data_IF_874806976093
#
_entry.id   IF_874806976093
#
_cell.length_a   1.000
_cell.length_b   1.000
_cell.length_c   1.000
_cell.angle_alpha   90.00
_cell.angle_beta   90.00
_cell.angle_gamma   90.00
#
_symmetry.space_group_name_H-M   'P 1'
#
loop_
_entity.id
_entity.type
_entity.pdbx_description
1 polymer ?
#
# COMPACT_ATOMS: atom_id res chain seq x y z
N UNK A 1 -52.90 -22.47 -19.94
CA UNK A 1 -52.46 -21.82 -18.94
C UNK A 1 -51.18 -22.20 -17.58
N UNK A 2 -51.43 -23.60 -17.71
CA UNK A 2 -50.62 -24.38 -16.58
C UNK A 2 -48.46 -24.49 -17.48
N UNK A 3 -48.64 -24.75 -18.59
CA UNK A 3 -47.87 -24.89 -18.89
C UNK A 3 -46.85 -23.87 -19.49
N UNK A 4 -47.45 -22.69 -19.21
CA UNK A 4 -46.40 -21.10 -19.49
C UNK A 4 -46.13 -21.05 -18.52
N UNK A 5 -46.54 -21.16 -17.12
CA UNK A 5 -46.24 -20.79 -15.87
C UNK A 5 -44.70 -21.35 -15.47
N UNK A 6 -44.68 -23.20 -15.94
CA UNK A 6 -43.54 -24.07 -15.68
C UNK A 6 -42.44 -23.29 -16.55
N UNK A 7 -42.57 -23.13 -17.76
CA UNK A 7 -41.94 -22.63 -18.92
C UNK A 7 -40.98 -21.56 -18.16
N UNK A 8 -41.56 -20.42 -17.63
CA UNK A 8 -41.61 -19.29 -16.90
C UNK A 8 -40.96 -19.72 -15.87
N UNK A 9 -41.11 -20.80 -14.83
CA UNK A 9 -40.03 -21.31 -13.52
C UNK A 9 -38.88 -21.40 -14.13
N UNK A 10 -38.48 -22.72 -15.50
CA UNK A 10 -37.37 -23.25 -15.66
C UNK A 10 -36.78 -22.37 -15.87
N UNK A 11 -37.09 -20.52 -17.13
CA UNK A 11 -36.03 -20.13 -17.69
C UNK A 11 -35.79 -18.53 -16.24
N UNK A 12 -36.90 -18.66 -15.69
CA UNK A 12 -35.94 -17.86 -14.45
C UNK A 12 -34.85 -18.54 -13.43
N UNK A 13 -35.12 -19.84 -13.52
CA UNK A 13 -34.12 -20.81 -12.74
C UNK A 13 -32.64 -20.91 -13.28
N UNK A 14 -32.64 -20.50 -14.73
CA UNK A 14 -31.69 -20.54 -15.20
C UNK A 14 -31.09 -19.76 -15.38
N UNK A 15 -31.08 -18.21 -15.01
CA UNK A 15 -30.72 -17.43 -15.58
C UNK A 15 -30.11 -16.36 -14.04
N UNK A 16 -30.32 -17.20 -12.59
CA UNK A 16 -29.91 -17.49 -11.21
C UNK A 16 -28.07 -17.89 -11.00
N UNK A 17 -27.91 -19.04 -11.80
CA UNK A 17 -27.12 -19.76 -11.47
C UNK A 17 -25.82 -19.91 -12.54
N UNK A 18 -25.95 -18.20 -13.32
CA UNK A 18 -24.86 -17.93 -14.31
C UNK A 18 -24.27 -16.48 -13.07
N UNK A 19 -24.32 -16.38 -11.93
CA UNK A 19 -24.11 -15.20 -11.32
C UNK A 19 -22.67 -15.48 -10.91
N UNK A 20 -22.29 -16.83 -10.72
CA UNK A 20 -21.07 -17.18 -9.76
C UNK A 20 -19.72 -17.24 -10.14
N UNK A 21 -19.65 -17.22 -11.31
CA UNK A 21 -17.79 -17.73 -11.88
C UNK A 21 -16.76 -16.02 -11.94
N UNK A 22 -17.54 -14.66 -11.25
CA UNK A 22 -17.08 -13.56 -11.20
C UNK A 22 -15.89 -13.02 -10.34
N UNK A 23 -15.21 -14.83 -9.56
CA UNK A 23 -14.68 -14.51 -8.23
C UNK A 23 -13.11 -15.48 -9.02
N UNK A 24 -12.02 -15.25 -9.82
CA UNK A 24 -10.58 -15.55 -9.19
C UNK A 24 -9.88 -14.95 -10.16
N UNK A 25 -9.45 -13.81 -10.02
CA UNK A 25 -8.00 -13.14 -10.30
C UNK A 25 -7.06 -13.18 -9.20
N UNK A 26 -6.49 -14.06 -8.64
CA UNK A 26 -5.16 -14.21 -7.51
C UNK A 26 -4.45 -13.32 -8.03
N UNK A 27 -4.45 -12.45 -6.77
CA UNK A 27 -3.24 -11.67 -6.73
C UNK A 27 -2.24 -12.19 -6.07
N UNK A 28 -1.26 -12.05 -7.68
CA UNK A 28 0.17 -13.02 -7.75
C UNK A 28 0.66 -12.29 -6.42
N UNK A 29 1.82 -12.78 -5.57
CA UNK A 29 2.36 -12.43 -4.83
C UNK A 29 3.71 -12.32 -5.39
N UNK A 30 4.07 -10.87 -5.51
CA UNK A 30 5.40 -10.45 -6.02
C UNK A 30 6.23 -10.55 -4.94
N UNK A 31 7.34 -11.11 -4.90
CA UNK A 31 8.45 -10.90 -3.61
C UNK A 31 9.16 -9.39 -3.84
N UNK A 32 9.38 -8.40 -3.16
CA UNK A 32 10.29 -7.41 -3.07
C UNK A 32 11.62 -7.56 -3.89
N UNK A 33 11.25 -7.02 -4.72
CA UNK A 33 13.03 -6.91 -5.36
C UNK A 33 13.85 -6.73 -4.47
N UNK A 34 15.24 -6.90 -4.09
CA UNK A 34 16.00 -6.02 -3.50
C UNK A 34 16.57 -4.68 -3.60
N UNK A 35 16.10 -3.81 -3.42
CA UNK A 35 16.98 -2.29 -3.80
C UNK A 35 18.19 -2.35 -3.39
N UNK A 36 19.09 -2.72 -4.47
CA UNK A 36 20.65 -2.17 -4.74
C UNK A 36 20.42 -0.81 -4.50
N UNK A 37 20.55 -0.28 -3.76
CA UNK A 37 20.95 1.22 -3.56
C UNK A 37 22.62 1.46 -3.93
N UNK A 38 22.39 2.24 -5.20
CA UNK A 38 23.76 2.81 -6.11
C UNK A 38 24.56 2.85 -4.73
N UNK A 39 25.96 1.41 -5.09
CA UNK A 39 27.18 1.48 -4.73
C UNK A 39 27.74 3.10 -4.09
N UNK A 40 27.91 3.17 -3.10
CA UNK A 40 28.28 4.58 -2.64
C UNK A 40 27.09 5.67 -2.13
N UNK A 41 25.73 5.26 -1.52
CA UNK A 41 24.72 5.99 -1.23
C UNK A 41 24.60 5.30 0.15
N UNK A 42 24.80 6.20 1.22
CA UNK A 42 24.56 5.85 2.79
C UNK A 42 22.88 6.69 3.24
N UNK A 43 22.19 5.91 3.32
CA UNK A 43 20.73 6.32 4.06
C UNK A 43 21.37 6.74 5.67
N UNK A 44 21.27 7.83 6.15
CA UNK A 44 21.23 7.91 7.80
C UNK A 44 20.13 8.85 8.00
N UNK A 45 19.85 9.08 9.66
CA UNK A 45 18.87 9.83 10.25
C UNK A 45 19.46 10.91 10.60
N UNK A 46 18.39 11.90 9.77
CA UNK A 46 18.59 13.25 9.91
C UNK A 46 18.59 14.10 11.15
N UNK A 47 19.52 13.90 11.89
CA UNK A 47 19.62 14.75 13.08
C UNK A 47 19.74 16.14 13.42
N UNK A 48 20.08 16.83 11.99
CA UNK A 48 19.98 18.35 12.23
C UNK A 48 18.59 18.49 11.79
N UNK A 49 18.25 18.04 11.60
CA UNK A 49 16.46 18.63 10.87
C UNK A 49 15.77 17.96 11.77
N UNK A 50 15.66 16.91 12.60
CA UNK A 50 15.10 16.77 13.51
C UNK A 50 15.21 17.64 14.67
N UNK A 51 16.52 18.22 15.20
CA UNK A 51 16.59 18.98 16.26
C UNK A 51 16.42 20.19 15.68
N UNK A 52 15.86 20.94 14.86
CA UNK A 52 15.51 21.88 13.98
C UNK A 52 13.77 22.15 14.07
N UNK A 53 13.30 20.86 13.30
CA UNK A 53 11.58 20.73 13.67
C UNK A 53 11.26 20.78 15.23
N UNK A 54 12.59 19.98 16.33
CA UNK A 54 11.89 19.52 17.50
C UNK A 54 12.02 20.93 18.22
N UNK A 55 13.30 21.92 18.39
CA UNK A 55 13.50 23.39 18.52
C UNK A 55 11.94 24.34 18.41
N UNK A 56 11.26 23.81 17.02
CA UNK A 56 10.80 25.09 16.35
C UNK A 56 9.11 24.45 17.41
N UNK A 57 8.87 23.35 17.46
CA UNK A 57 7.57 22.78 18.05
C UNK A 57 7.60 23.14 19.45
N UNK A 58 9.10 22.85 20.19
CA UNK A 58 9.12 22.66 21.88
C UNK A 58 8.54 24.76 21.74
N UNK A 59 9.11 25.63 21.19
CA UNK A 59 8.66 26.82 21.36
C UNK A 59 7.52 27.19 21.11
N UNK A 60 6.49 26.50 19.97
CA UNK A 60 5.08 26.72 19.65
C UNK A 60 4.45 26.05 20.57
N UNK A 61 4.85 24.87 21.58
CA UNK A 61 4.00 24.27 22.78
C UNK A 61 3.84 23.12 22.27
N UNK A 62 3.95 22.65 20.84
CA UNK A 62 3.67 21.54 20.54
C UNK A 62 3.98 20.36 20.94
N UNK A 63 3.49 18.99 21.28
CA UNK A 63 3.72 17.92 21.48
C UNK A 63 3.86 17.45 19.78
N UNK A 64 5.41 16.82 19.86
CA UNK A 64 6.09 16.02 18.60
C UNK A 64 5.92 14.32 18.94
N UNK A 65 5.59 13.99 17.91
CA UNK A 65 5.60 12.16 18.26
C UNK A 65 6.32 11.71 16.07
N UNK A 66 7.65 11.38 16.21
CA UNK A 66 7.87 10.56 14.95
C UNK A 66 7.37 9.41 15.06
N UNK A 67 6.75 9.35 13.65
CA UNK A 67 6.15 8.12 13.33
C UNK A 67 6.95 7.72 12.61
N UNK A 68 7.85 8.29 11.29
CA UNK A 68 8.66 7.89 10.83
C UNK A 68 10.40 9.01 10.94
N UNK A 69 11.18 8.61 11.36
CA UNK A 69 12.08 9.83 11.24
C UNK A 69 12.71 9.86 9.84
N UNK A 70 13.09 11.19 10.04
CA UNK A 70 13.72 11.62 8.71
C UNK A 70 15.03 11.33 8.45
N UNK A 71 15.19 10.87 7.47
CA UNK A 71 16.44 10.62 7.00
C UNK A 71 16.96 11.07 5.49
N UNK A 72 18.18 11.06 5.18
CA UNK A 72 19.22 11.84 3.91
C UNK A 72 19.74 10.77 3.67
N UNK A 73 20.08 11.24 2.46
CA UNK A 73 21.09 10.01 1.87
C UNK A 73 22.09 11.22 1.47
N UNK A 74 23.64 10.31 1.80
CA UNK A 74 24.46 10.86 1.58
C UNK A 74 25.31 9.86 0.86
N UNK A 75 25.75 10.84 -0.47
CA UNK A 75 27.30 10.08 -0.80
C UNK A 75 28.34 9.65 -0.06
N UNK A 76 28.91 8.04 -0.30
CA UNK A 76 29.96 7.55 0.41
C UNK A 76 31.03 7.85 -0.73
N UNK A 77 32.03 9.01 -0.83
CA UNK A 77 33.13 8.79 -1.63
C UNK A 77 33.68 7.64 -2.01
N UNK A 78 33.92 6.82 -2.77
CA UNK A 78 34.58 5.60 -2.90
C UNK A 78 36.76 6.06 -2.30
N UNK A 79 37.01 5.47 -1.48
CA UNK A 79 38.11 5.82 -1.19
C UNK A 79 39.31 4.85 -2.39
#
# INVERSE_FOLDING_TARGET
>A
MKSSIILFAVVLSACVLNGCSSMDQKSTYVAPQPVSYPNGVKVETDSEYIAAVERIARRRGITLQWINLPTKRTTVASQ
#
